data_IF_203093289751
#
_entry.id   IF_203093289751
#
_cell.length_a   1.000
_cell.length_b   1.000
_cell.length_c   1.000
_cell.angle_alpha   90.00
_cell.angle_beta   90.00
_cell.angle_gamma   90.00
#
_symmetry.space_group_name_H-M   'P 1'
#
loop_
_entity.id
_entity.type
_entity.pdbx_description
1 polymer ?
#
# COMPACT_ATOMS: atom_id res chain seq x y z
N UNK A 1 -12.25 3.22 -0.12
CA UNK A 1 -10.69 3.30 0.93
C UNK A 1 -10.92 4.58 0.64
N UNK A 2 -11.48 5.59 1.82
CA UNK A 2 -11.31 6.60 2.11
C UNK A 2 -9.50 7.38 1.19
N UNK A 3 -9.70 8.64 0.39
CA UNK A 3 -8.47 8.57 0.23
C UNK A 3 -8.01 9.81 0.20
N UNK A 4 -8.12 10.60 1.41
CA UNK A 4 -7.61 11.82 2.26
C UNK A 4 -7.32 11.03 3.95
N UNK A 5 -8.28 9.82 4.18
CA UNK A 5 -6.93 9.34 5.35
C UNK A 5 -6.01 8.58 4.93
N UNK A 6 -6.25 7.37 3.54
CA UNK A 6 -5.17 6.51 3.10
C UNK A 6 -3.85 7.15 2.40
N UNK A 7 -3.99 8.22 1.76
CA UNK A 7 -3.01 8.84 1.23
C UNK A 7 -1.91 9.66 2.04
N UNK A 8 -2.36 9.99 2.59
CA UNK A 8 -1.04 10.21 3.41
C UNK A 8 -0.16 9.45 4.06
N UNK A 9 -0.90 8.00 4.79
CA UNK A 9 -0.17 7.03 5.19
C UNK A 9 0.45 6.50 4.31
N UNK A 10 0.15 6.26 2.89
CA UNK A 10 0.20 5.90 1.49
C UNK A 10 1.80 6.35 1.14
N UNK A 11 1.72 7.48 1.29
CA UNK A 11 3.13 8.96 0.54
C UNK A 11 4.18 8.26 2.17
N UNK A 12 3.71 8.94 3.11
CA UNK A 12 4.38 9.13 4.31
C UNK A 12 5.13 7.58 4.72
N UNK A 13 4.29 6.67 4.97
CA UNK A 13 4.70 5.35 5.53
C UNK A 13 5.63 4.39 4.74
N UNK A 14 4.57 3.83 3.36
CA UNK A 14 5.20 3.44 2.40
C UNK A 14 5.89 3.83 1.15
N UNK A 15 5.93 4.96 1.12
CA UNK A 15 6.78 5.57 0.34
C UNK A 15 6.23 5.78 -1.05
N UNK A 16 5.19 5.24 -1.34
CA UNK A 16 3.95 6.01 -2.55
C UNK A 16 4.09 7.48 -2.94
N UNK A 17 3.87 7.61 -4.41
CA UNK A 17 4.07 9.00 -5.07
C UNK A 17 2.63 9.02 -5.90
N UNK A 18 2.06 9.90 -5.42
CA UNK A 18 0.74 10.23 -6.46
C UNK A 18 1.14 10.48 -7.88
N UNK A 19 0.84 9.54 -8.81
CA UNK A 19 0.62 9.39 -9.92
C UNK A 19 -0.69 10.20 -11.07
N UNK A 20 -2.03 10.17 -9.92
CA UNK A 20 -2.94 10.42 -11.08
C UNK A 20 -3.84 11.23 -9.72
N UNK A 21 -4.79 12.17 -10.24
CA UNK A 21 -5.87 12.56 -9.29
C UNK A 21 -7.01 12.41 -10.21
N UNK A 22 -8.31 12.66 -10.05
CA UNK A 22 -9.75 12.41 -10.39
C UNK A 22 -10.05 12.95 -9.59
N UNK A 23 -11.21 13.91 -9.81
CA UNK A 23 -12.70 14.47 -9.72
C UNK A 23 -13.73 14.57 -10.52
N UNK A 24 -15.01 13.44 -10.71
CA UNK A 24 -16.25 14.02 -11.45
C UNK A 24 -16.61 15.42 -11.55
N UNK A 25 -16.33 16.41 -10.62
CA UNK A 25 -16.45 17.71 -10.65
C UNK A 25 -16.06 18.07 -9.30
N UNK A 26 -17.32 19.86 -8.75
CA UNK A 26 -16.17 20.25 -7.55
C UNK A 26 -17.39 19.92 -6.91
N UNK A 27 -16.67 19.55 -5.56
CA UNK A 27 -17.10 18.75 -4.34
C UNK A 27 -17.22 17.19 -4.78
N UNK A 28 -17.18 16.35 -5.55
CA UNK A 28 -17.37 15.16 -5.73
C UNK A 28 -15.70 14.09 -4.91
N UNK A 29 -16.33 13.27 -5.00
CA UNK A 29 -15.14 12.01 -4.22
C UNK A 29 -13.37 11.94 -4.78
N UNK A 30 -12.84 12.01 -4.51
CA UNK A 30 -11.18 12.10 -4.75
C UNK A 30 -11.42 10.38 -5.30
N UNK A 31 -11.08 10.71 -6.52
CA UNK A 31 -10.35 9.32 -6.86
C UNK A 31 -8.58 9.60 -7.01
N UNK A 32 -7.76 8.65 -6.69
CA UNK A 32 -6.42 9.19 -6.29
C UNK A 32 -5.62 7.44 -6.75
N UNK A 33 -4.60 7.75 -7.87
CA UNK A 33 -3.38 7.03 -8.29
C UNK A 33 -2.22 7.06 -7.64
N UNK A 34 -1.86 6.23 -6.78
CA UNK A 34 -0.12 6.28 -6.22
C UNK A 34 0.18 5.02 -6.54
N UNK A 35 1.67 5.13 -6.84
CA UNK A 35 2.63 3.95 -7.77
C UNK A 35 4.01 4.14 -6.60
N UNK A 36 4.51 3.35 -6.45
CA UNK A 36 6.33 2.78 -5.73
C UNK A 36 6.73 1.38 -6.85
N UNK A 37 7.72 1.91 -7.87
CA UNK A 37 7.91 1.00 -8.46
C UNK A 37 6.58 0.44 -9.41
N UNK A 38 6.96 -0.79 -9.49
CA UNK A 38 6.12 -1.19 -10.41
C UNK A 38 4.94 -1.73 -10.05
N UNK A 39 4.50 -1.07 -8.48
CA UNK A 39 3.08 -1.05 -7.61
C UNK A 39 2.27 -0.10 -7.98
N UNK A 40 1.34 -0.31 -8.18
CA UNK A 40 0.17 0.58 -8.37
C UNK A 40 -1.64 0.69 -7.51
N UNK A 41 -1.53 1.67 -6.51
CA UNK A 41 -2.67 1.17 -6.08
C UNK A 41 -3.80 2.30 -6.29
N UNK A 42 -5.53 2.23 -6.53
CA UNK A 42 -6.42 3.01 -6.82
C UNK A 42 -6.91 3.42 -5.69
N UNK A 43 -7.28 4.48 -4.72
CA UNK A 43 -7.42 5.02 -3.52
C UNK A 43 -9.05 5.58 -4.49
N UNK A 44 -10.38 5.84 -3.53
CA UNK A 44 -11.37 6.24 -3.65
C UNK A 44 -12.38 6.19 -2.50
N UNK A 45 -12.49 7.37 -2.27
CA UNK A 45 -13.26 8.04 -1.00
C UNK A 45 -14.51 7.94 -1.40
N UNK A 46 -15.13 7.23 -2.47
CA UNK A 46 -16.47 6.52 -2.86
C UNK A 46 -17.52 5.31 -1.90
N UNK A 47 -18.15 6.14 -0.93
CA UNK A 47 -18.82 4.74 0.34
C UNK A 47 -18.75 3.85 -0.78
N UNK A 48 -19.72 3.49 -1.55
CA UNK A 48 -19.19 2.07 -2.20
C UNK A 48 -18.20 1.19 -2.72
N UNK A 49 -16.66 1.56 -2.37
CA UNK A 49 -16.00 1.44 -2.70
C UNK A 49 -15.37 0.89 -1.10
N UNK A 50 -15.69 0.90 -0.49
CA UNK A 50 -15.39 0.80 1.20
C UNK A 50 -16.13 -0.76 1.26
N UNK A 51 -15.01 -1.42 1.55
CA UNK A 51 -15.01 -2.70 2.19
C UNK A 51 -13.30 -2.92 2.77
N UNK A 52 -13.90 -3.46 3.75
CA UNK A 52 -12.83 -2.81 5.01
C UNK A 52 -12.34 -4.63 5.05
N UNK A 53 -10.91 -4.69 5.71
CA UNK A 53 -10.34 -6.22 5.20
C UNK A 53 -9.92 -6.80 4.43
N UNK A 54 -9.69 -6.07 3.15
CA UNK A 54 -9.40 -6.54 1.84
C UNK A 54 -7.83 -7.10 2.00
N UNK A 55 -7.75 -7.85 1.05
CA UNK A 55 -5.65 -8.08 1.07
C UNK A 55 -5.55 -7.71 -0.59
N UNK A 56 -4.60 -7.18 -0.35
CA UNK A 56 -4.16 -6.48 -1.61
C UNK A 56 -2.88 -7.05 -1.48
N UNK A 57 -1.80 -7.94 -3.13
CA UNK A 57 -0.96 -8.33 -3.03
C UNK A 57 -0.03 -7.81 -4.21
N UNK A 58 0.84 -7.18 -3.67
CA UNK A 58 1.81 -6.35 -4.77
C UNK A 58 3.06 -7.23 -4.83
N UNK A 59 3.94 -8.12 -5.95
CA UNK A 59 5.00 -7.76 -5.74
C UNK A 59 6.27 -6.96 -5.73
N UNK A 60 7.16 -7.42 -5.14
CA UNK A 60 8.20 -6.46 -5.17
C UNK A 60 9.41 -7.03 -5.07
N UNK A 61 11.33 -6.50 -5.64
CA UNK A 61 11.63 -7.22 -6.17
C UNK A 61 12.58 -7.44 -5.09
N UNK A 62 12.05 -7.02 -3.24
CA UNK A 62 13.10 -6.83 -2.17
C UNK A 62 12.56 -6.63 -1.30
N UNK A 63 12.06 -7.54 -0.02
CA UNK A 63 11.02 -7.61 0.86
C UNK A 63 11.97 -6.52 2.01
N UNK A 64 12.93 -7.00 2.15
CA UNK A 64 13.69 -6.86 3.39
C UNK A 64 14.07 -5.33 3.19
N UNK A 65 15.10 -4.93 1.73
CA UNK A 65 14.93 -3.01 1.51
C UNK A 65 13.55 -2.39 1.64
N UNK A 66 12.82 -3.15 1.55
CA UNK A 66 11.22 -2.77 2.18
C UNK A 66 10.79 -2.44 3.28
N UNK A 67 11.19 -3.20 3.77
CA UNK A 67 10.71 -3.04 5.45
C UNK A 67 11.60 -2.07 5.77
N UNK A 68 13.04 -2.28 5.77
CA UNK A 68 14.22 -1.33 5.92
C UNK A 68 13.68 0.17 6.15
N UNK A 69 12.81 0.36 4.32
CA UNK A 69 12.63 2.08 4.23
C UNK A 69 11.36 2.20 4.84
N UNK A 70 10.31 1.20 5.09
CA UNK A 70 9.11 1.29 5.90
C UNK A 70 9.39 2.09 6.92
N UNK A 71 10.39 1.07 8.04
CA UNK A 71 10.84 1.13 9.03
C UNK A 71 11.57 2.33 9.68
N UNK A 72 12.13 3.05 8.79
CA UNK A 72 13.04 4.66 8.49
C UNK A 72 11.70 5.38 8.52
N UNK A 73 10.80 5.41 7.42
CA UNK A 73 10.00 6.50 7.11
C UNK A 73 8.67 6.18 8.36
N UNK A 74 8.45 5.59 9.27
CA UNK A 74 7.45 5.27 10.05
C UNK A 74 7.91 5.42 11.67
N UNK A 75 9.49 5.83 11.52
CA UNK A 75 10.06 6.41 12.62
C UNK A 75 10.13 5.45 13.54
N UNK A 76 10.18 4.18 13.08
CA UNK A 76 10.14 2.67 13.57
C UNK A 76 9.22 2.73 14.55
N UNK A 77 7.80 3.24 14.27
CA UNK A 77 6.24 2.97 15.04
C UNK A 77 5.60 1.60 14.04
N UNK A 78 6.14 1.50 13.27
CA UNK A 78 5.36 0.51 12.30
C UNK A 78 6.55 -0.50 12.12
N UNK A 79 6.50 -1.78 12.92
CA UNK A 79 7.39 -3.24 12.59
C UNK A 79 6.47 -4.27 12.01
N UNK A 80 6.65 -3.55 10.08
CA UNK A 80 5.88 -5.05 9.31
C UNK A 80 6.29 -6.27 10.00
N UNK A 81 5.61 -7.46 9.72
CA UNK A 81 5.61 -8.31 10.24
C UNK A 81 6.57 -9.24 9.31
N UNK A 82 7.62 -9.71 9.21
CA UNK A 82 8.30 -10.42 7.97
C UNK A 82 7.58 -12.07 8.34
N UNK A 83 6.82 -12.77 7.35
CA UNK A 83 6.84 -14.27 7.12
C UNK A 83 7.55 -14.64 5.92
N UNK A 84 8.33 -15.65 6.24
CA UNK A 84 8.48 -16.62 5.31
C UNK A 84 7.02 -17.32 5.01
N UNK A 85 6.59 -17.10 3.71
CA UNK A 85 5.60 -17.38 3.21
C UNK A 85 5.85 -18.47 1.96
N UNK A 86 5.17 -19.21 2.00
CA UNK A 86 5.55 -20.51 1.16
C UNK A 86 6.07 -20.23 -0.29
N UNK A 87 5.63 -18.75 -0.94
CA UNK A 87 5.97 -18.16 -2.36
C UNK A 87 7.17 -17.38 -2.02
N UNK A 88 7.49 -17.00 -0.91
CA UNK A 88 8.95 -16.77 -0.56
C UNK A 88 8.72 -15.38 0.73
N UNK A 89 9.96 -14.31 0.63
CA UNK A 89 9.71 -13.59 1.44
C UNK A 89 8.36 -12.43 1.65
N UNK A 90 8.05 -12.24 2.44
CA UNK A 90 6.65 -11.57 2.68
C UNK A 90 6.76 -10.31 3.77
N UNK A 91 6.33 -9.36 3.64
CA UNK A 91 6.27 -7.99 4.56
C UNK A 91 4.49 -8.09 4.16
N UNK A 92 3.66 -7.54 5.03
CA UNK A 92 2.48 -7.60 5.82
C UNK A 92 1.77 -6.27 6.60
N UNK A 93 1.52 -4.94 5.94
CA UNK A 93 1.14 -3.85 6.42
C UNK A 93 -0.29 -3.60 6.72
N UNK A 94 -1.10 -3.10 7.94
CA UNK A 94 -2.39 -3.11 7.65
C UNK A 94 -2.81 -1.27 7.38
N UNK A 95 -3.22 -0.82 6.39
CA UNK A 95 -3.76 0.57 6.38
C UNK A 95 -4.65 1.08 6.65
N UNK A 96 -5.03 2.75 7.04
CA UNK A 96 -5.96 3.00 8.24
C UNK A 96 -7.82 2.72 7.65
N UNK A 97 -7.76 2.13 6.42
CA UNK A 97 -8.89 1.22 6.25
C UNK A 97 -8.90 0.22 6.79
N UNK A 98 -8.26 -0.84 7.21
CA UNK A 98 -7.86 -2.35 7.90
C UNK A 98 -7.46 -2.97 6.42
N UNK A 99 -7.04 -2.23 5.35
CA UNK A 99 -7.13 -3.51 3.99
C UNK A 99 -5.41 -4.28 4.78
N UNK A 100 -5.13 -4.95 4.09
CA UNK A 100 -4.13 -5.90 4.25
C UNK A 100 -3.21 -5.62 3.29
N UNK A 101 -2.23 -5.15 3.08
CA UNK A 101 -0.89 -4.63 1.90
C UNK A 101 -0.28 -6.04 2.09
N UNK A 102 -0.07 -7.17 1.09
CA UNK A 102 0.97 -8.06 1.49
C UNK A 102 2.26 -7.75 0.17
N UNK A 103 3.15 -7.27 0.53
CA UNK A 103 4.08 -7.37 -0.71
C UNK A 103 5.36 -8.74 -0.26
N UNK A 104 5.31 -9.47 -1.49
CA UNK A 104 5.58 -10.55 -1.35
C UNK A 104 7.01 -10.13 -2.45
N UNK A 105 8.22 -11.21 -2.38
CA UNK A 105 9.10 -11.07 -3.25
C UNK A 105 9.04 -12.24 -3.79
N UNK A 106 8.76 -12.55 -4.92
CA UNK A 106 8.33 -14.21 -5.67
C UNK A 106 9.79 -14.34 -5.77
N UNK A 107 10.11 -15.78 -5.01
CA UNK A 107 11.35 -16.71 -5.26
C UNK A 107 11.34 -16.63 -6.55
N UNK A 108 12.91 -16.47 -6.81
CA UNK A 108 13.43 -16.31 -8.13
C UNK A 108 12.88 -17.88 -9.11
N UNK A 109 12.06 -17.39 -9.65
CA UNK A 109 11.67 -18.67 -10.49
C UNK A 109 12.72 -19.09 -11.50
N UNK A 110 13.51 -20.82 -11.57
CA UNK A 110 14.40 -21.29 -12.04
C UNK A 110 13.89 -21.02 -13.90
#
# INVERSE_FOLDING_TARGET
MAADVTLPFDIDRLGFTVSWEHRCGPGAPLYVRVSRGDIVLHLSEHPGHRTPGNVVRAPVADVDRLRDDVHVRADGRMRPGGLDAPDGPTLEVVDPNGNVLRFAQPGAGG
#
